data_IF_997535334198
#
_entry.id   IF_997535334198
#
_cell.length_a   1.000
_cell.length_b   1.000
_cell.length_c   1.000
_cell.angle_alpha   90.00
_cell.angle_beta   90.00
_cell.angle_gamma   90.00
#
_symmetry.space_group_name_H-M   'P 1'
#
loop_
_entity.id
_entity.type
_entity.pdbx_description
1 polymer ?
#
# COMPACT_ATOMS: atom_id res chain seq x y z
N UNK A 1 19.57 17.60 -26.78
CA UNK A 1 20.82 16.79 -26.39
C UNK A 1 20.14 16.65 -25.27
N UNK A 2 19.69 15.23 -24.67
CA UNK A 2 19.51 14.55 -23.61
C UNK A 2 20.70 13.56 -23.08
N UNK A 3 21.01 13.95 -22.06
CA UNK A 3 22.19 12.82 -21.21
C UNK A 3 21.20 11.31 -21.10
N UNK A 4 22.35 10.41 -21.36
CA UNK A 4 21.62 8.97 -20.96
C UNK A 4 21.68 8.69 -19.43
N UNK A 5 20.29 7.92 -18.97
CA UNK A 5 20.17 7.57 -17.59
C UNK A 5 21.15 6.52 -17.11
N UNK A 6 21.86 6.67 -16.28
CA UNK A 6 22.75 5.39 -15.63
C UNK A 6 22.38 4.50 -15.75
N UNK A 7 22.57 3.13 -16.02
CA UNK A 7 22.10 1.73 -15.52
C UNK A 7 22.05 1.30 -13.95
N UNK A 8 21.50 0.75 -13.53
CA UNK A 8 21.48 0.27 -12.28
C UNK A 8 21.97 -1.02 -12.04
N UNK A 9 22.98 -0.90 -11.23
CA UNK A 9 24.06 -2.30 -11.39
C UNK A 9 23.74 -2.89 -9.77
N UNK A 10 22.60 -3.44 -9.51
CA UNK A 10 22.16 -3.96 -8.16
C UNK A 10 23.40 -5.32 -8.07
N UNK A 11 24.64 -5.42 -7.91
CA UNK A 11 25.60 -6.02 -7.05
C UNK A 11 25.27 -6.65 -5.63
N UNK A 12 24.51 -7.55 -5.46
CA UNK A 12 24.22 -8.52 -4.27
C UNK A 12 25.56 -9.29 -4.64
N UNK A 13 26.43 -9.34 -3.42
CA UNK A 13 26.92 -10.11 -2.87
C UNK A 13 26.75 -12.09 -3.28
N UNK A 14 27.20 -12.57 -4.26
CA UNK A 14 26.50 -13.88 -3.89
C UNK A 14 27.20 -14.88 -2.84
N UNK A 15 27.90 -14.57 -1.98
CA UNK A 15 28.61 -15.54 -0.58
C UNK A 15 27.59 -14.90 0.57
N UNK A 16 26.60 -14.13 0.85
CA UNK A 16 26.39 -13.87 1.66
C UNK A 16 25.08 -15.11 2.22
N UNK A 17 26.00 -15.65 3.25
CA UNK A 17 25.74 -17.18 3.49
C UNK A 17 25.30 -17.39 5.25
N UNK A 18 25.68 -15.82 5.74
CA UNK A 18 25.43 -15.64 7.36
C UNK A 18 25.18 -14.23 7.90
N UNK A 19 24.44 -13.89 8.17
CA UNK A 19 23.42 -12.91 9.02
C UNK A 19 23.71 -13.18 10.77
N UNK A 20 25.23 -12.56 11.01
CA UNK A 20 25.13 -12.73 12.45
C UNK A 20 24.89 -11.48 13.32
N UNK A 21 23.85 -11.38 14.12
CA UNK A 21 23.74 -10.22 14.70
C UNK A 21 24.63 -9.96 15.72
N UNK A 22 25.67 -9.26 15.87
CA UNK A 22 26.58 -8.94 16.59
C UNK A 22 25.79 -8.24 18.14
N UNK A 23 24.91 -9.35 18.63
CA UNK A 23 25.03 -9.54 20.11
C UNK A 23 25.94 -8.70 21.38
N UNK A 24 26.42 -7.70 21.68
CA UNK A 24 27.90 -7.29 22.09
C UNK A 24 27.26 -5.95 22.38
N UNK A 25 26.61 -5.61 23.37
CA UNK A 25 26.10 -4.41 23.88
C UNK A 25 25.31 -3.76 24.93
N UNK A 26 25.61 -3.33 25.68
CA UNK A 26 24.83 -3.17 27.20
C UNK A 26 23.27 -2.47 26.85
N UNK A 27 22.97 -2.00 25.68
CA UNK A 27 21.54 -1.72 25.52
C UNK A 27 21.09 -1.88 24.54
N UNK A 28 21.80 -3.61 24.06
CA UNK A 28 20.46 -4.19 22.97
C UNK A 28 19.34 -4.62 23.75
N UNK A 29 18.00 -4.28 23.04
CA UNK A 29 16.79 -4.17 23.10
C UNK A 29 16.97 -6.25 22.95
N UNK A 30 15.89 -6.85 24.22
CA UNK A 30 15.49 -8.03 23.72
C UNK A 30 14.94 -8.48 22.31
N UNK A 31 15.16 -9.57 21.48
CA UNK A 31 14.39 -9.64 20.21
C UNK A 31 12.84 -10.29 20.42
N UNK A 32 11.89 -9.40 19.77
CA UNK A 32 10.64 -9.80 19.94
C UNK A 32 10.42 -10.86 19.42
N UNK A 33 9.24 -11.39 20.08
CA UNK A 33 9.21 -13.12 19.86
C UNK A 33 7.97 -12.76 18.07
N UNK A 34 8.94 -13.66 17.28
CA UNK A 34 8.05 -14.37 16.30
C UNK A 34 7.49 -14.68 15.63
N UNK A 35 6.72 -15.70 16.41
CA UNK A 35 5.53 -16.64 16.57
C UNK A 35 4.34 -16.11 17.65
N UNK A 36 3.14 -16.66 17.45
CA UNK A 36 2.20 -16.77 18.34
C UNK A 36 2.27 -17.51 19.64
N UNK A 37 3.49 -18.20 18.95
CA UNK A 37 3.88 -19.50 20.26
C UNK A 37 4.88 -18.98 21.09
N UNK A 38 5.78 -18.43 20.74
CA UNK A 38 6.80 -17.49 20.98
C UNK A 38 5.71 -16.48 22.51
N UNK A 39 5.09 -15.92 21.90
CA UNK A 39 4.69 -14.78 22.93
C UNK A 39 3.45 -15.41 24.00
N UNK A 40 3.15 -16.99 23.98
CA UNK A 40 2.54 -17.31 24.66
C UNK A 40 3.70 -17.93 25.91
N UNK A 41 5.18 -18.67 25.28
CA UNK A 41 6.06 -18.83 26.42
C UNK A 41 6.66 -17.53 26.80
N UNK A 42 6.47 -16.44 26.57
CA UNK A 42 7.28 -14.99 27.24
C UNK A 42 5.71 -14.64 28.58
N UNK A 43 4.38 -14.89 28.13
CA UNK A 43 3.70 -14.74 28.90
C UNK A 43 3.69 -15.79 30.42
N UNK A 44 4.24 -17.11 30.10
CA UNK A 44 4.26 -18.01 31.23
C UNK A 44 5.77 -18.10 31.55
N UNK A 45 6.76 -17.31 31.26
CA UNK A 45 8.16 -16.88 32.44
C UNK A 45 7.91 -15.65 32.65
N UNK A 46 7.21 -14.32 32.18
CA UNK A 46 6.75 -13.46 33.40
C UNK A 46 5.75 -14.57 34.11
N UNK A 47 4.75 -14.72 34.31
CA UNK A 47 4.05 -15.12 35.73
C UNK A 47 4.67 -16.06 36.56
N UNK A 48 5.78 -17.09 36.31
CA UNK A 48 6.98 -17.44 36.93
C UNK A 48 8.48 -16.58 37.71
N UNK A 49 8.37 -15.66 37.47
CA UNK A 49 8.96 -14.72 37.62
C UNK A 49 8.41 -13.61 38.42
N UNK A 50 7.32 -13.61 38.24
CA UNK A 50 6.29 -12.66 39.46
C UNK A 50 5.97 -13.72 40.65
N UNK A 51 5.82 -14.91 40.60
CA UNK A 51 5.55 -15.88 41.52
C UNK A 51 6.63 -16.16 42.68
N UNK A 52 7.82 -15.52 42.20
CA UNK A 52 9.35 -16.24 42.67
C UNK A 52 10.01 -15.33 43.50
N UNK A 53 9.36 -13.67 43.91
CA UNK A 53 9.86 -12.24 44.53
C UNK A 53 9.25 -12.37 45.73
N UNK A 54 8.09 -13.01 46.27
CA UNK A 54 7.57 -12.86 47.66
C UNK A 54 7.99 -14.14 48.77
N UNK A 55 9.47 -13.74 49.27
CA UNK A 55 9.47 -14.58 51.14
C UNK A 55 10.37 -12.97 51.28
N UNK A 56 10.45 -12.66 52.92
CA UNK A 56 11.09 -12.77 53.60
C UNK A 56 12.21 -12.74 54.26
N UNK A 57 12.46 -10.85 54.85
CA UNK A 57 13.55 -10.74 55.64
C UNK A 57 13.42 -9.92 56.72
N UNK A 58 13.15 -10.08 57.69
CA UNK A 58 12.66 -9.12 59.34
C UNK A 58 13.76 -8.33 59.76
N UNK A 59 13.33 -7.27 60.67
CA UNK A 59 14.41 -6.90 61.87
C UNK A 59 13.25 -5.87 62.49
N UNK A 60 13.53 -5.56 63.91
CA UNK A 60 12.66 -5.41 64.82
C UNK A 60 13.04 -4.39 66.01
N UNK A 61 12.19 -3.34 66.28
CA UNK A 61 11.59 -3.18 67.63
C UNK A 61 10.68 -2.07 68.20
N UNK A 62 10.12 -2.23 68.73
CA UNK A 62 8.83 -1.98 69.74
C UNK A 62 8.49 -0.38 69.37
N UNK A 63 7.55 0.07 69.82
CA UNK A 63 6.57 0.47 71.07
C UNK A 63 5.15 1.24 70.78
N UNK A 64 4.23 0.49 71.23
CA UNK A 64 2.59 1.67 72.22
C UNK A 64 2.53 2.76 71.20
N UNK A 65 0.68 3.03 70.92
CA UNK A 65 -0.67 2.31 70.84
C UNK A 65 -1.63 3.40 70.99
N UNK A 66 -2.70 3.45 69.92
CA UNK A 66 -4.01 3.93 70.09
C UNK A 66 -4.41 4.89 69.62
N UNK A 67 -5.23 4.36 68.30
CA UNK A 67 -6.34 5.59 68.19
C UNK A 67 -7.00 6.57 66.92
N UNK A 68 -7.34 6.71 66.39
CA UNK A 68 -8.62 7.76 65.88
C UNK A 68 -7.89 8.44 64.29
N UNK A 69 -8.62 7.99 63.34
CA UNK A 69 -9.53 8.95 62.29
C UNK A 69 -8.71 9.89 61.41
N UNK A 70 -9.16 9.34 60.18
CA UNK A 70 -8.71 10.43 58.67
C UNK A 70 -8.24 11.47 58.57
N UNK A 71 -8.18 12.04 57.34
CA UNK A 71 -7.28 11.20 56.14
C UNK A 71 -6.32 12.61 55.35
N UNK A 72 -5.03 12.44 54.66
CA UNK A 72 -4.58 12.99 53.80
C UNK A 72 -3.64 12.23 52.90
N UNK A 73 -3.19 12.53 52.12
CA UNK A 73 -2.01 11.84 50.95
C UNK A 73 -0.76 12.17 51.49
N UNK A 74 0.47 11.61 50.59
CA UNK A 74 0.30 11.58 49.25
C UNK A 74 1.52 10.27 48.70
N UNK A 75 1.32 10.13 47.91
CA UNK A 75 3.13 10.05 46.85
C UNK A 75 3.23 8.26 46.75
N UNK A 76 2.57 7.68 45.34
CA UNK A 76 2.95 6.69 44.57
C UNK A 76 3.43 7.07 43.51
N UNK A 77 5.00 6.98 42.58
CA UNK A 77 5.09 7.58 41.69
C UNK A 77 5.25 5.65 40.85
N UNK A 78 3.87 6.12 39.70
CA UNK A 78 4.05 5.32 38.44
C UNK A 78 4.34 6.30 37.31
N UNK A 79 5.43 5.95 36.56
CA UNK A 79 5.53 6.57 35.25
C UNK A 79 5.07 5.54 34.21
N UNK A 80 3.76 6.12 33.88
CA UNK A 80 2.83 5.89 32.31
C UNK A 80 2.54 6.59 31.43
N UNK A 81 4.06 6.58 30.27
CA UNK A 81 4.03 7.54 29.32
C UNK A 81 3.17 6.89 28.63
N UNK A 82 1.73 7.20 28.57
CA UNK A 82 1.10 8.35 26.79
C UNK A 82 0.73 9.36 26.50
N UNK A 83 1.61 9.52 25.13
CA UNK A 83 1.58 10.91 24.57
C UNK A 83 -0.06 11.24 24.53
N UNK A 84 -0.47 11.81 25.53
CA UNK A 84 -1.94 12.55 25.53
C UNK A 84 -0.93 13.67 24.71
N UNK A 85 -1.45 13.99 23.31
CA UNK A 85 -1.63 14.62 22.13
C UNK A 85 -3.08 15.78 23.17
N UNK A 86 -2.75 16.92 23.85
CA UNK A 86 -4.22 17.87 23.82
C UNK A 86 -4.14 18.44 23.04
N UNK A 87 -5.19 18.41 22.26
CA UNK A 87 -5.51 19.35 21.30
C UNK A 87 -4.95 21.20 21.44
N UNK A 88 -4.09 21.59 20.80
CA UNK A 88 -4.19 23.14 21.02
C UNK A 88 -5.31 23.47 20.75
N UNK A 89 -6.02 24.39 21.70
CA UNK A 89 -7.13 25.06 21.29
C UNK A 89 -6.35 26.55 21.38
N UNK A 90 -6.33 27.00 19.90
CA UNK A 90 -6.38 28.59 19.52
C UNK A 90 -7.48 28.98 19.92
N UNK A 91 -7.46 29.53 21.42
CA UNK A 91 -8.46 30.61 22.09
C UNK A 91 -8.04 32.34 21.26
N UNK A 92 -8.28 31.62 20.04
CA UNK A 92 -9.14 33.56 18.92
C UNK A 92 -10.10 33.35 18.85
N UNK A 93 -10.57 35.15 18.98
CA UNK A 93 -12.34 35.47 18.41
C UNK A 93 -11.79 35.24 16.86
N UNK A 94 -13.06 35.10 16.23
CA UNK A 94 -13.13 35.08 14.83
C UNK A 94 -12.44 36.11 14.21
N UNK A 95 -12.25 37.57 15.01
CA UNK A 95 -11.63 38.61 14.45
C UNK A 95 -10.49 38.97 14.79
N UNK A 96 -9.76 38.02 15.27
CA UNK A 96 -8.56 38.02 15.30
C UNK A 96 -7.59 37.17 14.54
N UNK A 97 -8.28 36.06 14.27
CA UNK A 97 -8.24 35.26 13.08
C UNK A 97 -7.85 36.07 11.99
N UNK A 98 -9.18 36.86 11.79
CA UNK A 98 -9.14 37.80 10.26
C UNK A 98 -8.30 38.66 10.44
N UNK A 99 -8.00 39.28 11.42
CA UNK A 99 -6.90 40.60 11.65
C UNK A 99 -5.18 39.82 11.38
N UNK A 100 -5.33 38.45 12.10
CA UNK A 100 -3.67 37.57 11.98
C UNK A 100 -3.89 37.35 10.21
N UNK A 101 -4.78 37.22 9.35
CA UNK A 101 -4.85 36.92 8.42
C UNK A 101 -4.59 38.56 7.23
N UNK A 102 -5.24 39.22 7.84
CA UNK A 102 -4.75 40.13 7.01
C UNK A 102 -3.19 40.67 7.45
N UNK A 103 -2.62 41.04 8.62
CA UNK A 103 -1.65 41.12 8.69
C UNK A 103 0.09 40.51 8.28
N UNK A 104 -0.58 38.99 8.18
CA UNK A 104 0.33 37.69 7.80
C UNK A 104 0.00 38.46 5.90
N UNK A 105 1.26 38.24 5.34
CA UNK A 105 1.36 38.69 4.00
C UNK A 105 1.47 36.91 3.21
N UNK A 106 0.96 35.92 3.92
CA UNK A 106 0.39 35.17 3.16
C UNK A 106 -0.76 35.33 1.97
N UNK A 107 -0.11 34.73 1.05
CA UNK A 107 -1.63 34.87 -0.20
C UNK A 107 -2.29 33.33 0.16
N UNK A 108 -3.14 33.66 1.45
CA UNK A 108 -4.37 33.08 1.47
C UNK A 108 -5.17 32.45 0.35
N UNK A 109 -4.97 33.04 -0.52
CA UNK A 109 -5.77 32.58 -2.12
C UNK A 109 -4.92 32.16 -2.89
N UNK A 110 -3.54 31.31 -2.38
CA UNK A 110 -2.97 30.29 -3.06
C UNK A 110 -3.44 28.94 -2.65
N UNK A 111 -4.70 28.51 -3.68
CA UNK A 111 -5.56 27.24 -3.43
C UNK A 111 -4.39 26.47 -4.15
N UNK A 112 -3.53 26.13 -3.24
CA UNK A 112 -2.88 24.44 -3.16
C UNK A 112 -3.76 24.01 -4.12
N UNK A 113 -3.45 23.30 -5.40
CA UNK A 113 -4.15 22.99 -5.82
C UNK A 113 -4.19 21.28 -5.61
N UNK A 114 -5.41 20.87 -4.79
CA UNK A 114 -5.74 19.66 -4.28
C UNK A 114 -6.59 19.20 -4.99
N UNK A 115 -6.31 18.39 -5.89
CA UNK A 115 -7.60 17.82 -6.88
C UNK A 115 -8.59 17.17 -6.12
N UNK A 116 -9.75 17.77 -6.71
CA UNK A 116 -11.16 17.10 -6.03
C UNK A 116 -11.08 16.03 -5.18
N UNK A 117 -10.10 14.98 -5.75
CA UNK A 117 -10.31 13.42 -5.12
C UNK A 117 -9.35 13.47 -4.18
N UNK A 118 -8.13 14.39 -3.58
CA UNK A 118 -7.69 14.68 -2.33
C UNK A 118 -8.76 15.07 -1.44
N UNK A 119 -9.29 16.37 -1.40
CA UNK A 119 -10.65 16.89 -0.88
C UNK A 119 -11.36 15.52 0.32
N UNK A 120 -11.58 14.24 -0.39
CA UNK A 120 -11.59 13.03 0.40
C UNK A 120 -10.63 12.29 1.41
N UNK A 121 -9.78 12.87 1.12
CA UNK A 121 -8.25 12.32 1.41
C UNK A 121 -8.01 13.23 2.97
N UNK A 122 -8.64 13.76 3.62
CA UNK A 122 -8.63 14.43 4.63
C UNK A 122 -9.54 13.79 5.68
N UNK A 123 -10.33 12.92 5.20
CA UNK A 123 -11.66 12.19 6.02
C UNK A 123 -10.94 10.52 6.48
N UNK A 124 -9.87 10.26 6.64
CA UNK A 124 -8.56 8.87 6.68
C UNK A 124 -8.40 9.33 8.57
N UNK A 125 -9.70 9.82 9.01
CA UNK A 125 -9.22 10.10 10.16
C UNK A 125 -8.57 8.81 11.66
N UNK A 126 -8.66 7.74 10.61
CA UNK A 126 -7.77 6.51 11.66
C UNK A 126 -6.60 6.01 10.80
N UNK A 127 -5.15 6.34 10.75
CA UNK A 127 -4.04 5.42 10.12
C UNK A 127 -4.61 4.22 10.15
N UNK A 128 -4.66 4.09 8.71
CA UNK A 128 -4.75 2.90 7.65
C UNK A 128 -3.23 1.68 8.35
N UNK A 129 -3.59 0.21 9.18
CA UNK A 129 -2.61 -0.18 9.66
C UNK A 129 -2.05 -0.86 7.82
N UNK A 130 -2.73 -0.43 7.06
CA UNK A 130 -1.58 -0.71 5.78
C UNK A 130 -1.47 0.75 5.03
N UNK A 131 -1.16 1.97 5.54
CA UNK A 131 -0.86 3.29 5.36
C UNK A 131 0.14 3.69 6.28
N UNK A 132 1.52 4.16 5.67
CA UNK A 132 2.76 4.78 6.47
C UNK A 132 2.05 6.04 6.51
N UNK A 133 2.03 6.98 7.69
CA UNK A 133 2.33 8.33 8.00
C UNK A 133 3.09 9.38 7.46
N UNK A 134 2.74 9.87 6.59
CA UNK A 134 4.24 10.31 5.52
C UNK A 134 4.96 11.52 7.05
N UNK A 135 6.22 10.86 6.82
CA UNK A 135 7.14 11.77 7.89
C UNK A 135 6.89 12.99 7.92
N UNK A 136 7.33 14.01 8.60
CA UNK A 136 7.27 15.16 8.07
C UNK A 136 8.74 15.74 7.19
N UNK A 137 8.09 16.30 5.81
CA UNK A 137 9.23 16.57 4.79
C UNK A 137 9.02 15.40 3.80
N UNK A 138 8.67 14.46 3.88
CA UNK A 138 8.24 13.49 2.58
C UNK A 138 7.54 14.04 1.17
N UNK A 139 7.80 13.56 0.16
CA UNK A 139 6.90 14.10 -0.57
C UNK A 139 5.53 13.52 -1.18
N UNK A 140 4.70 14.07 -1.03
CA UNK A 140 3.14 13.25 -1.05
C UNK A 140 2.69 12.68 -2.51
N UNK A 141 2.23 11.83 -2.94
CA UNK A 141 1.75 11.50 -4.28
C UNK A 141 0.14 12.48 -4.26
N UNK A 142 -0.27 12.94 -5.76
CA UNK A 142 -1.13 13.52 -5.81
C UNK A 142 -2.33 12.96 -5.46
N UNK A 143 -2.53 11.51 -5.83
CA UNK A 143 -3.47 10.51 -5.11
C UNK A 143 -2.92 9.55 -4.42
N UNK A 144 -3.60 8.91 -3.66
CA UNK A 144 -3.71 7.59 -2.83
C UNK A 144 -3.63 6.13 -3.70
N UNK A 145 -2.44 5.52 -3.82
CA UNK A 145 -2.09 4.38 -4.66
C UNK A 145 -2.82 3.52 -3.80
N UNK A 146 -3.46 1.97 -4.24
CA UNK A 146 -2.96 0.58 -3.66
C UNK A 146 -2.33 -0.65 -4.33
N UNK A 147 -1.81 -1.49 -3.64
CA UNK A 147 -1.07 -2.32 -4.10
C UNK A 147 -2.18 -3.31 -4.02
N UNK A 148 -2.40 -4.36 -4.85
CA UNK A 148 -3.31 -5.67 -4.50
C UNK A 148 -2.50 -6.52 -5.47
N UNK A 149 -2.51 -8.60 -4.80
CA UNK A 149 -1.84 -9.36 -5.06
C UNK A 149 -2.62 -10.46 -5.88
N UNK A 150 -2.56 -10.72 -6.72
CA UNK A 150 -3.75 -11.87 -6.84
C UNK A 150 -2.66 -13.52 -7.43
N UNK A 151 -2.34 -14.17 -6.62
CA UNK A 151 -1.96 -15.42 -6.95
C UNK A 151 -2.86 -16.16 -8.19
N UNK A 152 -1.65 -16.71 -9.14
CA UNK A 152 -2.38 -17.29 -10.15
C UNK A 152 -1.49 -18.92 -10.06
N UNK A 153 -2.63 -20.06 -10.06
CA UNK A 153 -2.05 -21.26 -10.23
C UNK A 153 -1.21 -21.78 -11.01
N UNK A 154 -0.44 -23.01 -11.43
CA UNK A 154 0.43 -22.81 -12.63
C UNK A 154 -1.04 -24.06 -13.29
N UNK A 155 -1.02 -23.17 -14.74
CA UNK A 155 -2.05 -24.25 -15.76
C UNK A 155 -3.72 -23.39 -15.30
N UNK A 156 -3.57 -22.48 -14.18
CA UNK A 156 -4.94 -22.11 -13.61
C UNK A 156 -5.43 -20.93 -14.67
N UNK A 157 -6.18 -21.24 -15.12
CA UNK A 157 -6.81 -19.88 -15.97
C UNK A 157 -7.84 -19.52 -14.24
N UNK A 158 -7.67 -18.19 -13.84
CA UNK A 158 -8.49 -17.81 -13.16
C UNK A 158 -9.65 -17.79 -13.74
N UNK A 159 -10.80 -18.17 -12.82
CA UNK A 159 -11.83 -18.39 -12.86
C UNK A 159 -12.61 -17.01 -12.49
N UNK A 160 -13.49 -16.35 -13.17
CA UNK A 160 -14.17 -15.27 -12.47
C UNK A 160 -14.46 -15.13 -11.03
N UNK A 161 -15.46 -16.84 -10.56
CA UNK A 161 -15.98 -17.48 -9.35
C UNK A 161 -14.33 -17.33 -8.29
N UNK A 162 -13.33 -17.03 -8.55
CA UNK A 162 -12.45 -17.15 -7.74
C UNK A 162 -11.35 -16.22 -7.97
N UNK A 163 -11.88 -14.90 -8.74
CA UNK A 163 -11.20 -13.35 -8.85
C UNK A 163 -11.10 -12.81 -7.65
N UNK A 164 -10.11 -12.89 -6.49
CA UNK A 164 -10.39 -11.51 -5.44
C UNK A 164 -8.96 -11.63 -5.06
N UNK A 165 -8.66 -10.08 -5.89
CA UNK A 165 -7.46 -9.80 -5.89
C UNK A 165 -7.14 -8.90 -4.42
N UNK A 166 -6.19 -9.42 -3.33
CA UNK A 166 -6.16 -9.29 -2.25
C UNK A 166 -5.34 -7.33 -2.05
N UNK A 167 -5.80 -6.43 -1.16
CA UNK A 167 -5.12 -5.33 -1.18
C UNK A 167 -3.89 -5.84 -0.04
N UNK A 168 -2.59 -5.60 -0.39
CA UNK A 168 -1.44 -5.64 0.26
C UNK A 168 -1.10 -4.44 0.75
N UNK A 169 -1.03 -3.12 0.30
CA UNK A 169 -0.65 -1.89 1.50
C UNK A 169 -1.23 -0.24 -0.01
N UNK A 170 -0.88 0.51 0.83
CA UNK A 170 -1.22 1.79 0.89
C UNK A 170 -0.58 2.74 0.39
N UNK A 171 -0.10 3.40 -0.71
CA UNK A 171 0.84 4.42 -0.79
C UNK A 171 0.41 5.66 -1.18
N UNK A 172 1.05 6.76 -0.08
CA UNK A 172 0.48 8.00 0.38
C UNK A 172 1.86 9.23 -0.51
N UNK A 173 2.84 8.44 -0.41
CA UNK A 173 4.46 9.95 -0.29
C UNK A 173 4.76 8.61 -2.04
N UNK A 174 6.11 9.27 -1.88
CA UNK A 174 7.02 8.92 -2.73
C UNK A 174 8.16 7.94 -2.11
N UNK A 175 8.28 8.26 -1.00
CA UNK A 175 9.09 7.48 0.27
C UNK A 175 8.25 6.64 0.75
N UNK A 176 7.42 6.03 0.87
CA UNK A 176 6.34 4.93 0.89
C UNK A 176 6.33 4.19 -0.21
N UNK A 177 6.21 4.88 -1.42
CA UNK A 177 6.30 4.06 -2.82
C UNK A 177 7.54 3.36 -2.94
N UNK A 178 8.66 4.01 -3.08
CA UNK A 178 10.23 3.14 -2.76
C UNK A 178 10.47 2.20 -1.64
N UNK A 179 10.18 2.74 -0.63
CA UNK A 179 9.80 1.40 0.49
C UNK A 179 8.85 0.38 0.09
N UNK A 180 7.86 0.38 -0.39
CA UNK A 180 7.15 -0.95 -0.83
C UNK A 180 7.77 -1.54 -1.74
N UNK A 181 7.93 -0.49 -3.35
CA UNK A 181 8.52 -1.58 -4.19
C UNK A 181 9.81 -2.01 -3.88
N UNK A 182 11.24 -1.74 -2.96
CA UNK A 182 12.02 -2.60 -3.01
C UNK A 182 12.27 -3.72 -2.20
N UNK A 183 10.59 -3.89 -1.65
CA UNK A 183 10.63 -5.34 -0.92
C UNK A 183 9.50 -6.03 -1.49
N UNK A 184 9.10 -5.61 -3.03
CA UNK A 184 8.98 -6.80 -3.54
C UNK A 184 9.64 -7.17 -4.67
N UNK A 185 9.67 -8.73 -5.45
CA UNK A 185 10.54 -9.09 -6.11
C UNK A 185 10.64 -8.38 -7.30
N UNK A 186 11.59 -8.41 -8.51
CA UNK A 186 11.30 -8.44 -9.32
C UNK A 186 10.31 -9.03 -10.60
N UNK A 187 9.55 -8.46 -11.42
CA UNK A 187 8.52 -9.40 -12.44
C UNK A 187 9.42 -10.41 -12.39
N UNK A 188 10.57 -11.10 -13.26
CA UNK A 188 11.37 -11.64 -13.32
C UNK A 188 11.74 -12.87 -12.05
N UNK A 189 11.34 -12.42 -11.02
CA UNK A 189 11.89 -13.10 -9.95
C UNK A 189 10.37 -13.76 -8.91
N UNK A 190 9.24 -12.99 -9.43
CA UNK A 190 7.96 -13.31 -9.21
C UNK A 190 7.73 -14.61 -9.45
N UNK A 191 6.41 -15.53 -8.54
CA UNK A 191 5.89 -16.22 -9.32
C UNK A 191 4.71 -16.09 -9.75
N UNK A 192 4.15 -16.76 -10.44
CA UNK A 192 3.08 -16.87 -11.69
C UNK A 192 1.84 -16.12 -10.32
N UNK A 193 1.35 -15.38 -11.16
CA UNK A 193 0.68 -14.20 -10.59
C UNK A 193 0.41 -12.44 -10.94
N UNK A 194 -0.38 -11.94 -10.23
CA UNK A 194 -0.89 -10.51 -10.72
C UNK A 194 -0.74 -9.59 -9.92
N UNK A 195 0.55 -8.74 -10.08
CA UNK A 195 0.22 -7.47 -9.14
C UNK A 195 -0.70 -6.07 -9.65
N UNK A 196 -1.33 -5.72 -9.20
CA UNK A 196 -2.49 -4.44 -9.42
C UNK A 196 -1.52 -3.13 -8.52
N UNK A 197 -2.10 -2.00 -9.17
CA UNK A 197 -1.41 -0.56 -8.59
C UNK A 197 -2.34 0.18 -8.87
N UNK A 198 -3.82 0.34 -7.81
CA UNK A 198 -4.66 1.22 -8.59
C UNK A 198 -4.74 2.40 -7.78
N UNK A 199 -5.76 3.50 -7.77
CA UNK A 199 -6.28 4.89 -7.45
C UNK A 199 -6.88 3.95 -6.05
N UNK A 200 -6.86 4.49 -4.52
CA UNK A 200 -7.48 4.15 -3.77
C UNK A 200 -9.23 4.58 -3.49
N UNK A 201 -9.90 3.45 -3.33
CA UNK A 201 -11.63 3.67 -3.63
C UNK A 201 -11.34 2.78 -5.10
N UNK A 202 -10.73 2.36 -5.87
CA UNK A 202 -10.84 1.63 -6.86
C UNK A 202 -10.36 -0.13 -7.14
N UNK A 203 -11.10 -0.89 -6.92
CA UNK A 203 -11.02 -2.24 -7.23
C UNK A 203 -10.49 -2.60 -8.57
N UNK A 204 -9.43 -3.43 -8.85
CA UNK A 204 -9.05 -4.30 -9.76
C UNK A 204 -9.84 -5.22 -10.38
N UNK A 205 -11.44 -4.87 -10.21
CA UNK A 205 -12.58 -5.15 -10.43
C UNK A 205 -13.31 -4.72 -11.90
N UNK A 206 -13.53 -5.09 -13.40
CA UNK A 206 -14.35 -5.02 -13.95
C UNK A 206 -15.43 -4.21 -13.88
N UNK A 207 -16.87 -5.33 -12.85
CA UNK A 207 -18.11 -4.58 -12.11
C UNK A 207 -17.34 -3.53 -11.55
N UNK A 208 -16.30 -2.76 -10.66
CA UNK A 208 -16.27 -1.92 -9.60
C UNK A 208 -16.35 -0.39 -10.60
N UNK A 209 -17.13 0.46 -10.35
CA UNK A 209 -17.91 1.73 -10.73
C UNK A 209 -16.67 2.56 -11.52
N UNK A 210 -15.65 2.56 -11.25
CA UNK A 210 -14.59 3.22 -11.72
C UNK A 210 -13.68 2.63 -13.22
N UNK A 211 -14.48 1.48 -13.39
CA UNK A 211 -13.79 0.66 -14.60
C UNK A 211 -14.89 0.15 -15.34
N UNK A 212 -16.49 -0.52 -14.95
CA UNK A 212 -16.74 -0.83 -15.59
C UNK A 212 -17.15 -0.19 -17.00
N UNK A 213 -17.29 1.04 -17.55
CA UNK A 213 -17.43 1.48 -18.58
C UNK A 213 -16.22 2.06 -19.20
N UNK A 214 -15.35 1.77 -19.18
CA UNK A 214 -13.72 1.78 -19.28
C UNK A 214 -13.20 1.23 -20.22
N UNK A 215 -11.57 0.56 -20.37
CA UNK A 215 -11.13 -0.32 -20.53
C UNK A 215 -9.76 -0.98 -20.36
N UNK A 216 -9.16 -1.85 -21.26
CA UNK A 216 -7.42 -2.10 -20.29
C UNK A 216 -7.26 -2.29 -22.02
N UNK A 217 -5.31 -1.18 -21.70
CA UNK A 217 -5.08 -1.28 -22.45
C UNK A 217 -3.55 -2.53 -22.32
N UNK A 218 -3.29 -3.20 -23.65
CA UNK A 218 -2.52 -4.32 -23.10
C UNK A 218 -1.64 -4.85 -24.01
N UNK A 219 -0.29 -4.98 -23.05
CA UNK A 219 1.06 -4.95 -23.88
C UNK A 219 1.96 -6.24 -23.25
N UNK A 220 2.31 -7.37 -24.47
CA UNK A 220 3.06 -8.33 -24.19
C UNK A 220 4.74 -7.90 -24.47
N UNK A 221 5.21 -8.06 -23.41
CA UNK A 221 6.84 -8.03 -23.33
C UNK A 221 7.03 -9.45 -22.70
N UNK A 222 8.74 -9.61 -22.93
CA UNK A 222 9.23 -10.81 -22.73
C UNK A 222 10.13 -10.01 -21.05
N UNK A 223 11.31 -11.31 -20.44
CA UNK A 223 12.26 -11.10 -19.09
C UNK A 223 13.04 -10.02 -19.86
N UNK A 224 13.36 -9.59 -20.63
CA UNK A 224 14.64 -9.02 -20.82
C UNK A 224 14.18 -7.62 -20.49
N UNK A 225 13.21 -6.70 -20.82
CA UNK A 225 12.50 -5.21 -20.82
C UNK A 225 11.73 -5.16 -19.76
N UNK A 226 10.68 -6.35 -19.03
CA UNK A 226 9.63 -6.18 -17.77
C UNK A 226 10.14 -5.61 -16.81
N UNK A 227 11.13 -5.58 -16.47
CA UNK A 227 11.54 -5.20 -14.93
C UNK A 227 11.68 -3.72 -15.20
N UNK A 228 12.52 -2.90 -16.17
CA UNK A 228 12.41 -1.64 -16.45
C UNK A 228 10.85 -1.09 -16.76
N UNK A 229 10.13 -1.95 -17.75
CA UNK A 229 9.18 -1.19 -18.17
C UNK A 229 7.59 -1.72 -17.62
N UNK A 230 8.16 -2.22 -16.13
CA UNK A 230 7.05 -2.33 -14.93
C UNK A 230 7.33 -0.91 -14.08
N UNK A 231 8.67 -0.90 -13.47
CA UNK A 231 9.45 0.48 -13.02
C UNK A 231 8.61 1.92 -13.73
N UNK A 232 8.74 2.01 -14.99
CA UNK A 232 8.63 3.09 -15.71
C UNK A 232 6.93 3.03 -15.95
N UNK A 233 6.46 2.31 -15.74
CA UNK A 233 5.00 2.40 -15.54
C UNK A 233 4.44 2.96 -14.65
N UNK A 234 4.57 2.26 -13.27
CA UNK A 234 4.55 2.91 -12.20
C UNK A 234 5.08 4.19 -11.94
N UNK A 235 5.96 4.17 -12.53
CA UNK A 235 6.54 6.12 -12.02
C UNK A 235 5.84 6.85 -12.91
N UNK A 236 5.71 6.57 -14.06
CA UNK A 236 4.83 7.75 -15.08
C UNK A 236 3.19 7.65 -14.41
N UNK A 237 2.90 6.52 -13.53
CA UNK A 237 1.61 6.52 -12.57
C UNK A 237 1.97 7.70 -11.92
N UNK A 238 2.41 6.62 -10.86
CA UNK A 238 2.56 7.92 -9.16
C UNK A 238 3.27 9.56 -9.59
N UNK A 239 3.83 9.62 -10.70
CA UNK A 239 4.19 11.18 -10.79
C UNK A 239 3.09 11.51 -11.63
N UNK A 240 1.82 11.37 -12.00
CA UNK A 240 0.80 11.66 -12.56
C UNK A 240 1.17 12.75 -14.24
N UNK A 241 2.26 12.01 -14.69
CA UNK A 241 3.23 12.36 -15.94
C UNK A 241 2.62 11.53 -17.14
N UNK A 242 1.81 11.37 -16.86
CA UNK A 242 0.46 11.41 -18.48
C UNK A 242 0.40 12.68 -19.27
N UNK A 243 -0.41 12.52 -20.39
CA UNK A 243 -0.90 13.51 -20.98
C UNK A 243 -2.30 14.20 -20.21
N UNK A 244 -2.10 15.44 -20.34
CA UNK A 244 -3.31 16.20 -19.43
C UNK A 244 -4.70 15.42 -19.85
N UNK A 245 -4.75 14.72 -20.99
CA UNK A 245 -6.40 14.30 -20.93
C UNK A 245 -6.73 12.93 -20.68
N UNK A 246 -5.03 12.27 -20.52
CA UNK A 246 -4.77 10.80 -19.98
C UNK A 246 -5.37 10.76 -18.23
N UNK A 247 -4.23 11.66 -17.82
CA UNK A 247 -3.99 12.14 -16.25
C UNK A 247 -5.28 11.57 -15.48
N UNK A 248 -6.56 11.67 -15.69
CA UNK A 248 -7.82 11.87 -14.76
C UNK A 248 -8.51 10.50 -15.08
N UNK A 249 -7.92 9.60 -16.60
CA UNK A 249 -8.81 8.45 -17.21
C UNK A 249 -8.04 7.03 -16.86
N UNK A 250 -6.62 7.41 -15.88
CA UNK A 250 -6.10 6.31 -15.40
C UNK A 250 -6.30 6.04 -14.53
N UNK A 251 -7.21 4.86 -13.91
CA UNK A 251 -7.46 4.33 -12.82
C UNK A 251 -6.22 3.43 -11.92
N UNK A 252 -5.81 2.79 -12.94
CA UNK A 252 -4.50 1.72 -12.60
C UNK A 252 -3.80 1.30 -13.71
N UNK A 253 -2.67 0.35 -13.35
CA UNK A 253 -1.83 -0.05 -13.92
C UNK A 253 -1.93 -1.61 -12.95
N UNK A 254 -1.57 -3.09 -13.90
CA UNK A 254 -1.02 -4.41 -13.62
C UNK A 254 0.23 -4.34 -14.27
N UNK A 255 0.91 -5.65 -13.77
CA UNK A 255 1.47 -7.38 -14.17
C UNK A 255 1.22 -7.95 -13.84
N UNK A 256 0.69 -8.48 -15.55
CA UNK A 256 0.44 -10.38 -15.24
C UNK A 256 1.64 -10.97 -15.36
N UNK A 257 2.57 -11.54 -14.46
CA UNK A 257 3.69 -12.81 -14.69
C UNK A 257 2.72 -14.25 -14.94
N UNK A 258 3.57 -14.61 -16.31
CA UNK A 258 3.05 -16.31 -16.78
C UNK A 258 3.94 -16.84 -16.61
N UNK A 259 3.74 -18.46 -17.11
CA UNK A 259 4.91 -19.40 -17.47
C UNK A 259 5.76 -18.66 -18.64
N UNK A 260 4.88 -18.47 -19.59
CA UNK A 260 5.44 -17.68 -20.94
C UNK A 260 5.81 -16.21 -21.68
N UNK A 261 5.46 -15.70 -20.88
CA UNK A 261 5.22 -14.06 -20.92
C UNK A 261 4.69 -13.21 -19.91
N UNK A 262 5.00 -11.64 -19.97
CA UNK A 262 4.64 -10.77 -19.01
C UNK A 262 4.11 -9.98 -19.84
N UNK A 263 2.26 -9.82 -19.34
CA UNK A 263 1.55 -8.59 -20.01
C UNK A 263 1.56 -7.70 -18.84
N UNK A 264 1.72 -6.09 -19.41
CA UNK A 264 1.52 -5.31 -18.26
C UNK A 264 -0.21 -4.80 -19.37
N UNK A 265 -0.65 -3.82 -18.27
CA UNK A 265 -1.85 -3.50 -18.36
C UNK A 265 -2.17 -2.05 -17.96
N UNK A 266 -2.72 -1.42 -18.34
CA UNK A 266 -3.23 -0.40 -18.37
C UNK A 266 -4.42 -0.13 -18.18
N UNK A 267 -5.22 0.40 -17.07
CA UNK A 267 -6.34 0.20 -17.11
C UNK A 267 -7.22 1.48 -16.98
N UNK A 268 -7.95 2.09 -18.11
CA UNK A 268 -8.59 3.44 -18.27
C UNK A 268 -10.30 3.73 -18.16
N UNK A 269 -10.33 4.75 -18.00
CA UNK A 269 -11.96 4.81 -18.00
C UNK A 269 -12.36 5.56 -19.61
N UNK A 270 -11.44 5.93 -20.43
CA UNK A 270 -12.00 6.23 -22.31
C UNK A 270 -10.51 5.50 -22.50
N UNK A 271 -10.78 5.80 -23.65
CA UNK A 271 -9.72 5.41 -25.22
C UNK A 271 -9.16 6.95 -25.61
N UNK A 272 -7.79 6.86 -25.41
CA UNK A 272 -7.50 8.31 -26.02
C UNK A 272 -6.26 7.98 -27.20
N UNK A 273 -6.61 9.16 -27.87
CA UNK A 273 -4.64 8.89 -29.07
C UNK A 273 -3.35 9.34 -28.29
N UNK A 274 -3.77 9.87 -27.28
CA UNK A 274 -2.82 10.25 -26.19
C UNK A 274 -2.01 9.68 -25.45
N UNK A 275 -3.42 8.64 -24.82
CA UNK A 275 -2.72 7.16 -24.07
C UNK A 275 -1.38 6.40 -24.72
N UNK A 276 -1.83 6.32 -25.98
CA UNK A 276 -1.10 5.58 -27.29
C UNK A 276 0.33 6.30 -27.19
N UNK A 277 0.17 7.50 -27.96
CA UNK A 277 1.64 8.21 -27.50
C UNK A 277 2.41 8.40 -26.00
N UNK A 278 1.69 8.36 -25.33
CA UNK A 278 2.22 8.14 -23.74
C UNK A 278 3.14 7.05 -23.69
N UNK A 279 2.07 6.05 -24.19
CA UNK A 279 3.08 4.82 -24.10
C UNK A 279 3.69 4.32 -24.88
N UNK A 280 3.79 4.48 -26.12
CA UNK A 280 4.69 4.58 -26.77
C UNK A 280 6.06 5.38 -26.74
N UNK A 281 5.92 6.40 -26.25
CA UNK A 281 6.92 7.54 -25.71
C UNK A 281 7.78 6.68 -24.46
N UNK A 282 7.03 6.06 -23.27
CA UNK A 282 7.52 5.44 -22.36
C UNK A 282 8.30 4.18 -22.69
N UNK A 283 7.86 3.43 -23.70
CA UNK A 283 8.19 1.95 -23.97
C UNK A 283 9.10 2.05 -25.06
N UNK A 284 9.07 2.67 -26.22
CA UNK A 284 10.05 2.87 -27.20
C UNK A 284 11.07 2.95 -27.26
N UNK A 285 12.27 3.39 -25.86
CA UNK A 285 13.65 2.93 -25.07
C UNK A 285 13.92 1.71 -25.18
N UNK A 286 12.84 0.74 -25.02
CA UNK A 286 12.90 -0.62 -24.35
C UNK A 286 12.73 -1.71 -25.45
N UNK A 287 11.44 -1.37 -26.10
CA UNK A 287 10.97 -2.30 -27.17
C UNK A 287 11.37 -2.27 -28.36
N UNK A 288 11.85 -0.95 -28.41
CA UNK A 288 12.02 -0.28 -30.02
C UNK A 288 10.88 0.04 -30.87
N UNK A 289 11.00 0.34 -31.94
CA UNK A 289 9.90 1.29 -33.01
C UNK A 289 8.64 0.52 -33.05
N UNK A 290 8.61 -1.03 -32.86
CA UNK A 290 7.70 -1.72 -33.14
C UNK A 290 7.08 -2.60 -32.15
N UNK A 291 6.43 -2.50 -31.38
CA UNK A 291 5.52 -3.63 -30.68
C UNK A 291 3.90 -3.44 -30.47
N UNK A 292 3.54 -4.36 -29.79
CA UNK A 292 2.12 -4.89 -30.29
C UNK A 292 1.04 -4.33 -28.80
N UNK A 293 0.45 -3.06 -28.82
CA UNK A 293 -0.88 -2.46 -28.19
C UNK A 293 -2.20 -3.01 -28.60
N UNK A 294 -3.19 -3.83 -27.74
CA UNK A 294 -4.33 -3.94 -27.75
C UNK A 294 -4.67 -3.28 -26.67
N UNK A 295 -5.73 -2.46 -26.97
CA UNK A 295 -7.03 -2.15 -26.20
C UNK A 295 -8.19 -3.06 -26.28
N UNK A 296 -8.53 -3.10 -24.66
CA UNK A 296 -9.62 -4.21 -24.38
C UNK A 296 -10.76 -3.55 -23.78
N UNK A 297 -12.20 -3.22 -24.57
CA UNK A 297 -13.17 -2.46 -23.66
C UNK A 297 -13.72 -3.62 -22.39
N UNK A 298 -14.04 -2.93 -21.31
CA UNK A 298 -14.67 -4.09 -20.23
C UNK A 298 -15.83 -4.57 -20.59
N UNK A 299 -16.81 -3.96 -21.45
CA UNK A 299 -18.06 -4.54 -22.28
C UNK A 299 -17.58 -5.62 -23.03
N UNK A 300 -16.81 -5.66 -23.87
CA UNK A 300 -16.49 -7.23 -24.03
C UNK A 300 -16.69 -8.38 -23.38
N UNK A 301 -15.77 -8.17 -22.14
CA UNK A 301 -15.37 -9.02 -21.07
C UNK A 301 -16.52 -8.99 -20.42
N UNK A 302 -17.65 -8.23 -20.26
CA UNK A 302 -18.85 -8.20 -19.71
C UNK A 302 -19.71 -9.48 -20.58
N UNK A 303 -19.81 -8.91 -21.77
CA UNK A 303 -20.41 -10.15 -22.55
C UNK A 303 -19.79 -11.33 -22.53
N UNK A 304 -18.98 -11.67 -22.47
CA UNK A 304 -18.20 -12.73 -22.48
C UNK A 304 -18.50 -13.65 -21.42
N UNK A 305 -18.56 -13.09 -19.92
CA UNK A 305 -19.00 -13.27 -18.64
C UNK A 305 -20.69 -13.40 -18.77
N UNK A 306 -21.46 -12.81 -19.45
CA UNK A 306 -22.73 -13.34 -19.23
C UNK A 306 -23.31 -14.18 -20.18
N UNK A 307 -22.43 -14.43 -21.81
CA UNK A 307 -22.77 -15.10 -22.53
C UNK A 307 -22.27 -17.23 -21.53
N UNK A 308 -21.02 -17.24 -20.88
CA UNK A 308 -20.67 -17.77 -20.19
C UNK A 308 -21.78 -18.43 -19.18
N UNK A 309 -22.32 -17.01 -18.21
CA UNK A 309 -23.09 -17.82 -17.28
C UNK A 309 -24.31 -18.23 -17.58
N UNK A 310 -24.77 -17.37 -19.17
CA UNK A 310 -25.98 -18.11 -19.57
C UNK A 310 -25.73 -19.90 -20.26
N UNK A 311 -24.41 -19.51 -20.43
CA UNK A 311 -24.30 -21.23 -21.40
C UNK A 311 -24.32 -22.49 -20.16
N UNK A 312 -24.20 -22.03 -18.90
CA UNK A 312 -23.75 -22.69 -17.70
C UNK A 312 -25.50 -22.88 -17.61
N UNK A 313 -26.32 -22.02 -17.38
CA UNK A 313 -27.08 -22.34 -17.15
C UNK A 313 -28.20 -22.74 -17.76
N UNK A 314 -27.82 -23.00 -18.82
CA UNK A 314 -28.81 -23.68 -20.41
C UNK A 314 -28.22 -25.32 -20.31
N UNK A 315 -26.54 -25.41 -19.61
CA UNK A 315 -26.68 -27.07 -19.13
C UNK A 315 -27.09 -27.52 -17.80
N UNK A 316 -27.13 -26.59 -16.94
CA UNK A 316 -27.73 -27.20 -15.60
C UNK A 316 -29.33 -28.08 -16.02
N UNK A 317 -30.02 -27.06 -16.73
CA UNK A 317 -31.70 -26.86 -17.10
C UNK A 317 -31.57 -28.41 -18.11
N UNK A 318 -30.60 -28.39 -18.90
CA UNK A 318 -30.68 -29.82 -19.59
C UNK A 318 -30.29 -30.90 -18.65
N UNK A 319 -29.54 -30.80 -17.85
CA UNK A 319 -29.02 -31.89 -16.62
C UNK A 319 -30.35 -31.96 -16.02
N UNK A 320 -31.15 -31.64 -15.80
CA UNK A 320 -32.07 -31.71 -15.07
C UNK A 320 -33.56 -32.44 -15.71
N UNK A 321 -33.27 -31.93 -16.40
CA UNK A 321 -34.39 -32.76 -17.69
C UNK A 321 -34.49 -34.43 -18.13
N UNK A 322 -33.00 -34.48 -18.37
CA UNK A 322 -32.15 -36.41 -18.36
C UNK A 322 -32.42 -36.94 -17.09
N UNK A 323 -32.94 -36.73 -15.93
CA UNK A 323 -33.06 -37.45 -14.71
C UNK A 323 -34.68 -37.37 -14.41
#
# INVERSE_FOLDING_TARGET
MHAPFPSVSISMNPNATDFVPHLTGANSLAPLPTSTADLAEEKERQQKQESHLSSSVKWTTTSTRKNITQPALPLAVKANFTPTFAPIYVEKTEEEILEISKRSSLKVGAAAFVPRRTLNRVMIAKPSPLSLTPATGEMTLGDLWCLFYLPAGLGECIRENTYDPTLVFRVDSVATFWKVFNNIPQPTEMKIGTLYFFRDGINPKWEDPGNRDGGILKMKLDSHCINDAWVYLLCRTIGESWSRSVRDTVNGVALKARERAYLLEVWVTEQSAELMMDISELLRPLLGDVFSVFYAPHSVTQERAAAAALAEKKRSRNNRRRW
#
